data_IF_325773583713
#
_entry.id   IF_325773583713
#
_cell.length_a   1.000
_cell.length_b   1.000
_cell.length_c   1.000
_cell.angle_alpha   90.00
_cell.angle_beta   90.00
_cell.angle_gamma   90.00
#
_symmetry.space_group_name_H-M   'P 1'
#
loop_
_entity.id
_entity.type
_entity.pdbx_description
1 polymer ?
#
# COMPACT_ATOMS: atom_id res chain seq x y z
N UNK A 1 13.97 -20.71 -33.79
CA UNK A 1 15.28 -19.97 -33.14
C UNK A 1 14.79 -18.99 -32.66
N UNK A 2 13.64 -18.98 -31.43
CA UNK A 2 13.20 -17.44 -30.99
C UNK A 2 13.52 -17.60 -29.57
N UNK A 3 14.37 -18.50 -29.15
CA UNK A 3 15.00 -18.18 -27.68
C UNK A 3 16.31 -17.78 -27.55
N UNK A 4 17.12 -17.61 -28.55
CA UNK A 4 18.15 -17.16 -28.59
C UNK A 4 17.93 -15.97 -28.43
N UNK A 5 17.07 -15.52 -29.35
CA UNK A 5 16.99 -13.76 -29.71
C UNK A 5 16.19 -13.40 -28.55
N UNK A 6 15.35 -13.91 -27.74
CA UNK A 6 14.01 -13.59 -26.37
C UNK A 6 15.88 -13.43 -25.47
N UNK A 7 16.38 -14.57 -25.14
CA UNK A 7 17.42 -14.24 -24.17
C UNK A 7 18.46 -13.12 -24.79
N UNK A 8 18.63 -12.60 -25.50
CA UNK A 8 19.56 -11.69 -25.65
C UNK A 8 18.68 -10.33 -25.80
N UNK A 9 17.29 -9.89 -25.94
CA UNK A 9 16.46 -8.80 -25.91
C UNK A 9 16.47 -8.70 -24.39
N UNK A 10 16.33 -9.62 -23.68
CA UNK A 10 15.87 -9.25 -21.82
C UNK A 10 17.56 -9.20 -21.59
N UNK A 11 18.44 -9.87 -21.76
CA UNK A 11 20.14 -9.49 -21.23
C UNK A 11 20.29 -7.76 -21.38
N UNK A 12 20.10 -7.21 -22.55
CA UNK A 12 20.19 -6.33 -22.71
C UNK A 12 19.59 -5.21 -22.96
N UNK A 13 18.09 -5.39 -22.72
CA UNK A 13 16.99 -4.15 -22.68
C UNK A 13 16.24 -4.05 -21.64
N UNK A 14 16.37 -5.41 -21.19
CA UNK A 14 15.73 -5.40 -19.78
C UNK A 14 16.03 -5.60 -18.13
N UNK A 15 16.98 -6.23 -18.35
CA UNK A 15 17.64 -6.94 -16.91
C UNK A 15 18.62 -5.52 -16.48
N UNK A 16 19.03 -4.53 -17.29
CA UNK A 16 19.47 -3.79 -16.58
C UNK A 16 18.72 -3.06 -15.94
N UNK A 17 17.61 -2.97 -16.47
CA UNK A 17 16.10 -1.98 -15.57
C UNK A 17 15.44 -2.51 -14.54
N UNK A 18 15.68 -3.84 -14.21
CA UNK A 18 14.53 -4.64 -13.26
C UNK A 18 14.61 -3.90 -11.94
N UNK A 19 15.66 -3.58 -11.65
CA UNK A 19 16.12 -2.96 -9.91
C UNK A 19 15.45 -1.34 -9.94
N UNK A 20 15.84 -0.48 -10.98
CA UNK A 20 15.13 1.32 -11.11
C UNK A 20 13.61 0.34 -11.07
N UNK A 21 12.87 -0.23 -11.84
CA UNK A 21 11.18 -0.94 -11.56
C UNK A 21 11.13 -0.92 -10.33
N UNK A 22 11.98 -2.19 -9.89
CA UNK A 22 11.25 -2.17 -8.23
C UNK A 22 11.69 -1.10 -7.50
N UNK A 23 12.61 -0.31 -7.33
CA UNK A 23 12.56 0.45 -6.51
C UNK A 23 11.49 1.30 -6.49
N UNK A 24 11.30 1.57 -8.04
CA UNK A 24 9.96 2.79 -8.34
C UNK A 24 8.66 2.61 -7.86
N UNK A 25 8.65 1.17 -8.03
CA UNK A 25 7.42 0.39 -7.43
C UNK A 25 7.38 0.15 -5.85
N UNK A 26 8.29 -0.25 -5.51
CA UNK A 26 8.66 -0.64 -3.81
C UNK A 26 8.41 0.83 -2.88
N UNK A 27 9.19 1.94 -3.26
CA UNK A 27 9.31 3.09 -2.29
C UNK A 27 8.35 3.22 -1.90
N UNK A 28 7.19 4.21 -2.91
CA UNK A 28 5.98 4.65 -2.66
C UNK A 28 4.83 3.12 -1.76
N UNK A 29 4.97 2.30 -2.44
CA UNK A 29 4.38 1.44 -2.35
C UNK A 29 4.32 0.80 -0.38
N UNK A 30 5.45 0.66 -0.33
CA UNK A 30 6.06 -0.03 1.17
C UNK A 30 5.78 1.34 2.20
N UNK A 31 5.63 2.68 2.18
CA UNK A 31 5.23 4.15 2.70
C UNK A 31 3.58 3.65 2.60
N UNK A 32 3.31 3.58 1.71
CA UNK A 32 1.22 3.38 2.11
C UNK A 32 1.08 2.21 2.91
N UNK A 33 1.46 0.94 3.15
CA UNK A 33 1.43 -0.04 3.56
C UNK A 33 2.33 0.17 5.59
N UNK A 34 3.23 1.29 5.37
CA UNK A 34 3.88 1.50 6.36
C UNK A 34 2.79 2.51 7.22
N UNK A 35 2.03 3.47 6.21
CA UNK A 35 1.14 4.25 6.83
C UNK A 35 -0.34 3.67 7.08
N UNK A 36 -0.77 2.46 6.67
CA UNK A 36 -1.94 1.49 7.20
C UNK A 36 -1.87 0.81 8.91
N UNK A 37 -0.27 0.34 8.85
CA UNK A 37 0.10 0.00 9.85
C UNK A 37 0.07 1.02 11.20
N UNK A 38 0.71 2.24 10.74
CA UNK A 38 0.71 2.92 11.65
C UNK A 38 -0.45 3.82 12.50
N UNK A 39 -1.72 3.51 11.12
CA UNK A 39 -2.88 3.95 11.52
C UNK A 39 -3.13 3.42 12.27
N UNK A 40 -3.26 2.27 11.89
CA UNK A 40 -4.12 0.77 12.61
C UNK A 40 -3.54 1.12 13.90
N UNK A 41 -2.21 0.74 14.45
CA UNK A 41 -1.67 1.09 15.83
C UNK A 41 -1.74 2.02 16.23
N UNK A 42 -2.00 3.27 16.10
CA UNK A 42 -2.67 4.50 16.48
C UNK A 42 -4.21 4.14 17.74
N UNK A 43 -5.02 4.10 16.35
CA UNK A 43 -6.33 3.42 16.97
C UNK A 43 -6.47 2.23 18.03
N UNK A 44 -5.20 1.31 18.14
CA UNK A 44 -4.82 0.53 18.97
C UNK A 44 -4.53 0.76 20.46
N UNK A 45 -3.62 2.59 20.42
CA UNK A 45 -3.14 2.84 21.24
C UNK A 45 -3.95 3.85 22.39
N UNK A 46 -5.05 4.43 21.02
CA UNK A 46 -6.05 5.67 21.59
C UNK A 46 -7.18 4.46 22.49
N UNK A 47 -7.50 3.46 21.80
CA UNK A 47 -8.20 2.63 22.53
C UNK A 47 -7.71 2.04 23.89
N UNK A 48 -6.57 1.71 23.99
CA UNK A 48 -6.12 1.19 25.27
C UNK A 48 -6.08 2.49 26.17
N UNK A 49 -5.46 3.65 25.96
CA UNK A 49 -5.11 4.84 26.91
C UNK A 49 -7.32 4.89 27.36
N UNK A 50 -7.79 5.05 26.38
CA UNK A 50 -9.22 5.42 26.50
C UNK A 50 -10.14 4.39 28.01
N UNK A 51 -9.68 3.06 27.41
CA UNK A 51 -9.95 1.93 28.43
C UNK A 51 -9.46 1.86 29.47
N UNK A 52 -8.39 2.26 29.94
CA UNK A 52 -7.63 3.04 30.92
C UNK A 52 -8.08 4.17 31.69
N UNK A 53 -8.24 5.67 31.11
CA UNK A 53 -9.25 6.52 32.01
C UNK A 53 -10.06 6.09 32.16
N UNK A 54 -11.08 5.84 31.70
CA UNK A 54 -12.80 5.62 31.62
C UNK A 54 -13.43 4.43 31.13
N UNK A 55 -13.20 3.31 31.04
CA UNK A 55 -13.70 2.35 30.18
C UNK A 55 -14.30 1.50 31.17
N UNK A 56 -15.83 1.37 30.51
CA UNK A 56 -16.81 0.26 30.87
C UNK A 56 -16.57 -0.91 29.94
N UNK A 57 -16.67 -1.96 29.72
CA UNK A 57 -16.71 -3.00 29.01
C UNK A 57 -17.79 -2.70 27.51
N UNK A 58 -18.40 -1.89 27.80
CA UNK A 58 -19.21 -1.57 26.65
C UNK A 58 -18.19 -0.17 25.84
N UNK A 59 -17.74 0.65 26.75
CA UNK A 59 -16.96 1.53 25.22
C UNK A 59 -15.73 1.07 24.76
N UNK A 60 -15.24 -0.43 25.63
CA UNK A 60 -14.23 -1.17 24.86
C UNK A 60 -14.61 -1.85 23.57
N UNK A 61 -16.17 -2.30 23.25
CA UNK A 61 -16.52 -3.06 22.43
C UNK A 61 -17.18 -1.89 21.38
N UNK A 62 -17.45 -0.79 21.97
CA UNK A 62 -17.72 0.30 20.94
C UNK A 62 -16.60 1.03 19.89
N UNK A 63 -15.21 0.81 21.04
CA UNK A 63 -13.93 1.22 20.34
C UNK A 63 -13.48 -0.22 19.16
N UNK A 64 -13.70 -1.33 19.73
CA UNK A 64 -13.24 -2.56 18.84
C UNK A 64 -14.42 -2.53 17.50
N UNK A 65 -15.27 -1.95 17.96
CA UNK A 65 -16.75 -1.93 16.59
C UNK A 65 -16.32 -0.59 15.42
N UNK A 66 -15.20 0.09 15.85
CA UNK A 66 -14.76 1.60 15.24
C UNK A 66 -13.49 0.99 14.63
N UNK A 67 -12.98 0.09 14.83
CA UNK A 67 -11.85 -0.46 14.46
C UNK A 67 -11.70 -1.47 13.23
N UNK A 68 -13.07 -2.56 13.64
CA UNK A 68 -13.18 -3.67 12.49
C UNK A 68 -13.80 -2.56 11.37
N UNK A 69 -14.07 -1.77 11.56
CA UNK A 69 -14.47 -0.76 9.99
C UNK A 69 -13.31 0.05 9.81
N UNK A 70 -12.31 0.08 10.50
CA UNK A 70 -11.61 1.08 10.04
C UNK A 70 -10.39 0.98 8.11
N UNK A 71 -10.85 -0.03 7.66
CA UNK A 71 -10.24 -0.26 6.38
C UNK A 71 -11.37 0.06 5.35
N UNK A 72 -12.43 1.03 5.96
CA UNK A 72 -13.72 1.53 5.36
C UNK A 72 -13.84 3.03 5.42
N UNK A 73 -13.34 3.66 6.69
CA UNK A 73 -13.21 5.05 6.97
C UNK A 73 -12.53 5.74 6.08
N UNK A 74 -13.29 6.76 4.97
CA UNK A 74 -12.69 7.27 4.04
C UNK A 74 -11.58 8.14 4.79
N UNK A 75 -11.65 8.74 5.68
CA UNK A 75 -10.66 10.02 6.39
C UNK A 75 -9.39 9.43 7.08
N UNK A 76 -9.75 8.17 7.52
CA UNK A 76 -8.76 7.06 8.15
C UNK A 76 -7.66 6.57 7.32
N UNK A 77 -8.13 6.21 6.08
CA UNK A 77 -7.36 5.64 4.99
C UNK A 77 -6.70 6.13 4.37
N UNK A 78 -7.65 7.80 4.23
CA UNK A 78 -6.87 9.21 3.26
C UNK A 78 -5.09 8.86 3.05
N UNK A 79 -4.57 9.06 3.82
CA UNK A 79 -3.36 9.26 4.13
C UNK A 79 -2.57 7.84 3.48
N UNK A 80 -3.08 7.12 4.17
CA UNK A 80 -1.87 5.48 3.37
C UNK A 80 -2.25 5.91 1.85
N UNK A 81 -3.59 6.07 0.94
CA UNK A 81 -3.74 6.11 -0.28
C UNK A 81 -2.56 7.10 -0.75
N UNK A 82 -2.73 8.18 0.02
CA UNK A 82 -1.68 9.59 -0.59
C UNK A 82 -0.41 9.05 -0.63
N UNK A 83 0.51 7.79 0.04
CA UNK A 83 1.44 7.77 0.08
C UNK A 83 1.87 7.19 -1.18
N UNK A 84 0.93 6.73 -2.06
CA UNK A 84 1.26 5.78 -2.98
C UNK A 84 0.93 6.52 -4.43
N UNK A 85 0.35 7.60 -4.29
CA UNK A 85 -0.25 8.50 -5.43
C UNK A 85 1.14 8.98 -6.21
N UNK A 86 2.31 9.30 -5.40
CA UNK A 86 3.60 9.99 -6.04
C UNK A 86 4.06 8.39 -7.39
N UNK A 87 4.06 7.71 -7.05
CA UNK A 87 4.49 6.68 -8.21
C UNK A 87 4.65 6.87 -9.49
N UNK A 88 5.55 6.99 -9.81
CA UNK A 88 5.78 7.17 -11.44
C UNK A 88 6.43 6.16 -12.19
N UNK A 89 6.21 6.06 -13.13
CA UNK A 89 7.38 5.43 -14.26
C UNK A 89 7.57 5.92 -15.72
N UNK A 90 7.63 7.26 -15.52
CA UNK A 90 7.87 7.81 -16.48
C UNK A 90 9.17 7.32 -17.82
N UNK A 91 10.29 7.57 -16.70
CA UNK A 91 11.49 6.47 -17.19
C UNK A 91 11.29 5.31 -17.90
N UNK A 92 10.15 4.32 -17.27
CA UNK A 92 10.12 3.26 -17.96
C UNK A 92 8.89 3.06 -19.16
N UNK A 93 7.95 4.08 -19.13
CA UNK A 93 7.05 4.38 -20.00
C UNK A 93 7.44 4.83 -21.37
N UNK A 94 8.51 5.71 -21.40
CA UNK A 94 9.52 5.95 -22.21
C UNK A 94 9.99 4.63 -23.65
N UNK A 95 10.53 4.03 -22.43
CA UNK A 95 11.40 2.71 -22.65
C UNK A 95 10.53 1.57 -23.45
N UNK A 96 9.55 1.13 -22.71
CA UNK A 96 8.91 -0.11 -22.60
C UNK A 96 7.74 0.49 -22.63
N UNK A 97 6.45 -0.67 -23.47
CA UNK A 97 4.87 -0.46 -23.72
C UNK A 97 4.24 -0.89 -21.94
N UNK A 98 4.95 -0.13 -20.90
CA UNK A 98 4.15 -0.13 -19.77
C UNK A 98 2.76 0.45 -19.45
N UNK A 99 1.52 -0.53 -18.57
CA UNK A 99 0.44 0.37 -18.38
C UNK A 99 0.81 1.53 -18.22
N UNK A 100 -0.14 2.58 -17.67
CA UNK A 100 -0.57 3.53 -16.71
C UNK A 100 0.23 3.35 -15.32
N UNK A 101 0.66 4.33 -14.29
CA UNK A 101 1.23 4.15 -13.39
C UNK A 101 -0.23 3.93 -12.22
N UNK A 102 -0.89 4.50 -13.01
CA UNK A 102 -2.70 4.43 -12.61
C UNK A 102 -2.94 3.43 -11.67
N UNK A 103 -2.81 2.17 -12.78
CA UNK A 103 -3.32 0.80 -12.50
C UNK A 103 -2.28 0.05 -11.44
N UNK A 104 -1.39 0.45 -11.09
CA UNK A 104 -0.03 0.16 -10.20
C UNK A 104 -1.13 0.88 -8.85
N UNK A 105 -1.15 2.20 -8.87
CA UNK A 105 -1.24 2.87 -7.59
C UNK A 105 -3.04 2.27 -7.10
N UNK A 106 -4.01 1.87 -8.09
CA UNK A 106 -5.41 1.88 -7.45
C UNK A 106 -5.23 -0.22 -7.24
N UNK A 107 -4.48 -1.02 -7.39
CA UNK A 107 -4.18 -1.69 -6.94
C UNK A 107 -3.29 -2.20 -5.39
N UNK A 108 -2.26 -1.36 -5.16
CA UNK A 108 -1.96 -0.90 -4.00
C UNK A 108 -3.04 -0.49 -2.82
N UNK A 109 -3.52 0.65 -3.37
CA UNK A 109 -4.62 1.13 -2.53
C UNK A 109 -5.87 -0.04 -2.08
N UNK A 110 -6.20 -0.74 -3.24
CA UNK A 110 -6.99 -2.03 -2.62
C UNK A 110 -6.58 -3.02 -1.59
N UNK A 111 -4.92 -3.14 -1.88
CA UNK A 111 -4.29 -4.07 -0.97
C UNK A 111 -4.12 -3.77 0.16
N UNK A 112 -3.57 -2.29 0.19
CA UNK A 112 -3.95 -1.61 1.62
C UNK A 112 -5.36 -2.18 2.18
N UNK A 113 -6.05 -1.60 1.92
CA UNK A 113 -7.38 -2.41 2.20
C UNK A 113 -8.01 -3.18 2.57
N UNK A 114 -7.41 -4.11 1.76
CA UNK A 114 -7.78 -5.66 1.68
C UNK A 114 -6.92 -6.20 3.25
N UNK A 115 -5.69 -5.46 3.47
CA UNK A 115 -4.69 -6.16 4.75
C UNK A 115 -5.47 -5.16 5.74
N UNK A 116 -5.70 -4.25 5.85
CA UNK A 116 -6.06 -3.48 7.05
C UNK A 116 -7.53 -4.25 7.18
N UNK A 117 -8.45 -4.47 6.56
CA UNK A 117 -9.66 -5.60 6.37
C UNK A 117 -9.46 -7.06 7.56
N UNK A 118 -8.28 -7.30 6.97
CA UNK A 118 -7.91 -8.91 7.16
C UNK A 118 -7.72 -8.51 9.27
N UNK A 119 -6.85 -7.88 9.08
CA UNK A 119 -5.63 -6.67 10.18
C UNK A 119 -7.34 -6.79 11.72
N UNK A 120 -8.09 -6.59 11.05
CA UNK A 120 -9.45 -5.86 12.10
C UNK A 120 -10.51 -6.84 12.70
#
# INVERSE_FOLDING_TARGET
VVLPKAEKLLKVSIQPYISSILDALMEPTSRGFSEVRDVFFRELVDMSNNSLNNGTKEAVAQHMEKISMLAFHPVKMQSCYEKVEPLSLEGLQQRFDVSSPSVFVQRAQILMREVQCHCS
#
